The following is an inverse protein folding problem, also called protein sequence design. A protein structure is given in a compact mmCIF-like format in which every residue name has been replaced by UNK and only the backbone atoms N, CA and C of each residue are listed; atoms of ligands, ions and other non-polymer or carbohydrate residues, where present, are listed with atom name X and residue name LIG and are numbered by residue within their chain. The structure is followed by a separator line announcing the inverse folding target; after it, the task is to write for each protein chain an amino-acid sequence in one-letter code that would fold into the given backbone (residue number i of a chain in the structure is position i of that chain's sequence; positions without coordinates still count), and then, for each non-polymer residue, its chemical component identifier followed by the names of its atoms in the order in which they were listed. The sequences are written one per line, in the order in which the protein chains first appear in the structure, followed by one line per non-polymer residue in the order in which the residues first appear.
data_IF_733091895781
#
_entry.id   IF_733091895781
#
_cell.length_a   1.000
_cell.length_b   1.000
_cell.length_c   1.000
_cell.angle_alpha   90.00
_cell.angle_beta   90.00
_cell.angle_gamma   90.00
#
_symmetry.space_group_name_H-M   'P 1'
#
loop_
_entity.id
_entity.type
_entity.pdbx_description
1 polymer ?
#
# COMPACT_ATOMS: atom_id res chain seq x y z
N UNK A 1 14.92 15.17 25.99
CA UNK A 1 13.25 15.33 26.23
C UNK A 1 12.37 16.10 25.15
N UNK A 2 12.86 16.32 23.68
CA UNK A 2 12.65 17.18 22.67
C UNK A 2 12.01 16.13 21.59
N UNK A 3 12.99 14.52 21.47
CA UNK A 3 12.62 13.68 20.49
C UNK A 3 11.70 13.24 21.17
N UNK A 4 11.14 12.87 22.45
CA UNK A 4 9.84 12.19 23.02
C UNK A 4 8.68 12.66 22.50
N UNK A 5 8.60 14.09 22.44
CA UNK A 5 7.90 15.56 22.28
C UNK A 5 7.22 15.09 20.68
N UNK A 6 8.31 15.13 19.89
CA UNK A 6 7.78 14.54 18.71
C UNK A 6 7.64 13.24 17.97
N UNK A 7 7.79 12.34 18.95
CA UNK A 7 7.44 11.19 18.31
C UNK A 7 6.46 10.86 18.67
N UNK A 8 5.73 11.40 19.62
CA UNK A 8 4.40 11.33 20.01
C UNK A 8 3.09 12.13 19.48
N UNK A 9 4.11 13.60 18.99
CA UNK A 9 3.08 14.33 17.94
C UNK A 9 2.78 13.39 16.77
N UNK A 10 3.87 12.83 16.26
CA UNK A 10 3.63 12.06 15.19
C UNK A 10 2.54 10.67 14.79
N UNK A 11 2.78 10.53 16.24
CA UNK A 11 2.42 9.27 16.54
C UNK A 11 0.81 8.97 16.78
N UNK A 12 0.27 10.70 17.35
CA UNK A 12 -1.48 11.29 17.28
C UNK A 12 -1.73 11.66 16.16
N UNK A 13 -0.58 12.45 15.28
CA UNK A 13 -1.29 12.84 14.14
C UNK A 13 -1.51 11.62 12.81
N UNK A 14 -0.26 10.60 12.84
CA UNK A 14 -0.84 9.53 12.49
C UNK A 14 -1.52 8.42 12.51
N UNK A 15 -2.29 8.64 13.92
CA UNK A 15 -3.46 7.91 14.69
C UNK A 15 -4.61 8.27 13.76
N UNK A 16 -4.87 9.87 14.34
CA UNK A 16 -6.20 10.82 13.77
C UNK A 16 -5.83 10.54 12.12
N UNK A 17 -4.89 10.41 11.59
CA UNK A 17 -5.17 10.46 10.07
C UNK A 17 -5.44 8.80 9.70
N UNK A 18 -5.19 7.86 10.14
CA UNK A 18 -5.33 6.52 9.97
C UNK A 18 -6.62 6.47 10.11
N UNK A 19 -7.36 7.04 11.38
CA UNK A 19 -8.71 6.64 12.08
C UNK A 19 -9.73 7.53 10.91
N UNK A 20 -9.31 9.02 10.50
CA UNK A 20 -10.37 9.41 9.43
C UNK A 20 -10.48 9.12 8.53
N UNK A 21 -9.06 8.14 8.18
CA UNK A 21 -8.61 7.37 6.13
C UNK A 21 -9.52 6.41 6.57
N UNK A 22 -9.64 5.29 7.56
CA UNK A 22 -10.43 4.15 8.37
C UNK A 22 -12.39 4.60 8.37
N UNK A 23 -12.35 5.14 8.56
CA UNK A 23 -13.93 6.11 8.86
C UNK A 23 -14.60 6.23 7.30
N UNK A 24 -13.33 6.71 6.76
CA UNK A 24 -13.90 7.05 5.58
C UNK A 24 -13.83 5.87 4.18
N UNK A 25 -13.03 4.99 4.57
CA UNK A 25 -12.67 4.30 3.98
C UNK A 25 -14.00 3.01 3.89
N UNK A 26 -14.30 2.76 5.44
CA UNK A 26 -15.44 1.53 5.84
C UNK A 26 -16.42 2.12 4.84
N UNK A 27 -16.80 3.71 4.91
CA UNK A 27 -18.51 4.30 4.29
C UNK A 27 -18.36 4.10 3.00
N UNK A 28 -17.11 4.62 2.24
CA UNK A 28 -17.01 4.39 0.28
C UNK A 28 -16.52 3.07 -0.03
N UNK A 29 -16.84 2.14 1.01
CA UNK A 29 -16.21 0.70 0.49
C UNK A 29 -15.03 1.14 -0.46
N UNK A 30 -13.56 1.80 -0.10
CA UNK A 30 -12.96 2.26 -1.26
C UNK A 30 -11.90 1.19 -0.96
N UNK A 31 -12.15 0.54 -2.59
CA UNK A 31 -11.24 -0.69 -2.53
C UNK A 31 -10.62 -0.98 -3.96
N UNK A 32 -9.56 -1.24 -4.40
CA UNK A 32 -8.89 -1.51 -5.77
C UNK A 32 -9.40 -2.56 -6.08
N UNK A 33 -9.52 -3.60 -5.75
CA UNK A 33 -9.87 -5.08 -6.18
C UNK A 33 -11.66 -4.78 -6.18
N UNK A 34 -12.38 -4.22 -5.64
CA UNK A 34 -13.92 -3.82 -5.71
C UNK A 34 -13.78 -2.80 -7.04
N UNK A 35 -12.85 -1.98 -7.37
CA UNK A 35 -13.03 -0.71 -8.46
C UNK A 35 -13.13 -1.71 -9.62
N UNK A 36 -11.88 -2.53 -9.92
CA UNK A 36 -11.41 -3.46 -10.98
C UNK A 36 -12.62 -4.69 -11.16
N UNK A 37 -13.14 -5.46 -10.06
CA UNK A 37 -14.44 -5.99 -10.06
C UNK A 37 -15.64 -5.49 -10.86
N UNK A 38 -16.19 -3.91 -10.40
CA UNK A 38 -16.74 -3.71 -10.51
C UNK A 38 -17.10 -3.09 -12.44
N UNK A 39 -15.62 -2.57 -12.60
CA UNK A 39 -15.34 -2.66 -13.81
C UNK A 39 -15.13 -3.49 -14.68
N UNK A 40 -14.82 -4.85 -14.26
CA UNK A 40 -14.76 -5.97 -15.62
C UNK A 40 -16.87 -6.89 -15.42
N UNK A 41 -17.15 -7.20 -14.63
CA UNK A 41 -18.30 -7.60 -14.19
C UNK A 41 -19.65 -6.48 -14.43
N UNK A 42 -19.11 -5.62 -13.76
CA UNK A 42 -20.63 -4.83 -13.96
C UNK A 42 -20.52 -3.85 -14.93
N UNK A 43 -19.60 -3.08 -15.40
CA UNK A 43 -18.99 -2.49 -16.57
C UNK A 43 -18.82 -0.99 -15.96
N UNK A 44 -18.95 -1.20 -14.38
CA UNK A 44 -18.70 0.31 -13.84
C UNK A 44 -17.72 0.85 -13.41
N UNK A 45 -17.35 2.55 -14.15
CA UNK A 45 -15.88 2.71 -13.73
C UNK A 45 -16.12 3.72 -12.88
N UNK A 46 -17.26 3.91 -12.18
CA UNK A 46 -17.06 5.47 -11.10
C UNK A 46 -16.13 5.01 -9.93
N UNK A 47 -15.84 3.81 -9.34
CA UNK A 47 -14.94 3.91 -8.56
C UNK A 47 -13.76 3.87 -8.67
N UNK A 48 -13.05 3.67 -9.91
CA UNK A 48 -12.05 3.15 -10.73
C UNK A 48 -11.55 4.58 -10.67
N UNK A 49 -12.25 5.68 -11.55
CA UNK A 49 -11.80 6.79 -11.55
C UNK A 49 -11.78 7.47 -10.20
N UNK A 50 -12.79 7.67 -9.33
CA UNK A 50 -11.98 7.77 -8.01
C UNK A 50 -10.53 7.05 -7.56
N UNK A 51 -10.77 6.17 -7.33
CA UNK A 51 -8.90 5.50 -7.04
C UNK A 51 -8.03 6.46 -8.14
N UNK A 52 -8.08 6.41 -9.33
CA UNK A 52 -7.12 6.72 -9.95
C UNK A 52 -7.02 8.46 -10.09
N UNK A 53 -8.22 9.23 -9.60
CA UNK A 53 -8.23 10.95 -8.84
C UNK A 53 -7.62 10.39 -7.64
N UNK A 54 -7.68 9.67 -6.73
CA UNK A 54 -6.93 9.73 -5.74
C UNK A 54 -5.59 9.41 -5.62
N UNK A 55 -5.23 9.10 -6.81
CA UNK A 55 -3.92 8.61 -6.75
C UNK A 55 -2.98 9.75 -7.80
N UNK A 56 -3.94 10.59 -8.25
CA UNK A 56 -3.68 11.94 -8.88
C UNK A 56 -3.55 13.11 -7.86
N UNK A 57 -4.20 13.08 -6.54
CA UNK A 57 -4.69 14.18 -6.10
C UNK A 57 -3.18 13.89 -5.05
N UNK A 58 -2.83 12.60 -4.43
CA UNK A 58 -1.79 12.37 -3.79
C UNK A 58 -0.37 12.67 -4.34
N UNK A 59 -0.36 12.29 -5.29
CA UNK A 59 0.50 12.68 -6.09
C UNK A 59 1.10 14.09 -6.15
N UNK A 60 0.36 14.93 -7.06
CA UNK A 60 0.20 16.68 -6.61
C UNK A 60 0.77 17.23 -5.14
N UNK A 61 -0.39 16.35 -4.35
CA UNK A 61 0.46 16.86 -3.03
C UNK A 61 1.61 16.73 -2.72
N UNK A 62 2.05 15.66 -2.77
CA UNK A 62 3.51 15.38 -2.08
C UNK A 62 4.50 16.08 -3.15
N UNK A 63 4.09 16.52 -4.67
CA UNK A 63 5.44 16.78 -5.35
C UNK A 63 4.64 18.82 -4.93
N UNK A 64 3.76 19.15 -4.48
CA UNK A 64 3.36 20.49 -3.89
C UNK A 64 4.33 20.57 -3.11
N UNK A 65 4.04 19.55 -1.83
CA UNK A 65 4.77 19.66 -0.24
C UNK A 65 6.44 19.88 -0.89
N UNK A 66 6.83 18.81 -1.56
CA UNK A 66 8.39 19.03 -1.82
C UNK A 66 8.73 20.20 -2.21
N UNK A 67 8.02 21.07 -3.29
CA UNK A 67 8.49 22.19 -4.20
C UNK A 67 8.36 23.39 -2.55
N UNK A 68 7.75 23.46 -1.91
CA UNK A 68 7.45 23.97 -0.45
C UNK A 68 8.42 24.29 0.20
N UNK A 69 9.45 23.09 0.14
CA UNK A 69 10.25 22.64 1.05
C UNK A 69 10.01 22.34 2.19
N UNK A 70 8.45 21.88 2.63
CA UNK A 70 8.22 21.01 3.97
C UNK A 70 8.49 19.40 3.62
N UNK A 71 8.79 18.55 2.69
CA UNK A 71 9.19 17.48 2.02
C UNK A 71 10.36 17.28 1.54
N UNK A 72 11.44 16.50 1.65
CA UNK A 72 12.68 16.10 1.52
C UNK A 72 11.94 14.78 0.07
N UNK A 73 12.20 14.55 -0.62
CA UNK A 73 12.05 13.38 -1.32
C UNK A 73 13.18 13.01 -1.99
N UNK A 74 14.21 13.72 -2.00
CA UNK A 74 15.39 13.05 -2.11
C UNK A 74 16.13 12.20 -1.71
N UNK A 75 15.63 12.02 -0.40
CA UNK A 75 15.86 10.66 0.79
C UNK A 75 15.24 9.29 0.81
N UNK A 76 14.10 9.90 -0.44
CA UNK A 76 13.22 8.24 -0.31
C UNK A 76 14.08 7.22 -1.02
N UNK A 77 13.69 5.89 -0.38
CA UNK A 77 14.27 4.54 -1.25
C UNK A 77 13.60 4.48 -2.42
N UNK A 78 11.90 4.96 -2.49
CA UNK A 78 11.90 4.42 -4.03
C UNK A 78 12.36 5.39 -5.09
N UNK A 79 12.79 6.42 -4.88
CA UNK A 79 13.57 7.58 -5.95
C UNK A 79 14.98 7.25 -6.19
N UNK A 80 15.50 5.91 -6.03
CA UNK A 80 16.92 4.97 -6.21
C UNK A 80 16.75 5.21 -7.55
N UNK A 81 17.99 4.34 -7.99
CA UNK A 81 18.69 4.78 -9.54
C UNK A 81 18.16 3.24 -10.37
N UNK A 82 18.16 2.38 -9.17
CA UNK A 82 17.81 0.61 -9.50
C UNK A 82 16.33 0.86 -9.98
N UNK A 83 15.74 0.62 -10.96
CA UNK A 83 14.77 0.63 -11.57
C UNK A 83 14.31 -0.98 -12.39
N UNK A 84 13.70 -1.92 -11.12
CA UNK A 84 13.59 -3.32 -11.65
C UNK A 84 12.39 -3.23 -12.23
N UNK A 85 12.24 -3.51 -13.46
CA UNK A 85 10.89 -3.63 -14.21
C UNK A 85 10.20 -4.81 -13.83
N UNK A 86 11.20 -5.80 -14.03
CA UNK A 86 10.68 -7.10 -14.25
C UNK A 86 10.16 -6.97 -12.41
N UNK A 87 10.98 -7.45 -11.82
CA UNK A 87 10.38 -7.37 -10.02
C UNK A 87 9.11 -6.70 -9.80
N UNK A 88 8.56 -5.36 -10.31
CA UNK A 88 7.59 -4.39 -10.34
C UNK A 88 6.32 -5.46 -11.18
N UNK A 89 6.80 -5.84 -12.27
CA UNK A 89 5.88 -6.63 -13.14
C UNK A 89 5.11 -7.98 -12.48
N UNK A 90 6.42 -8.68 -11.88
CA UNK A 90 5.98 -10.08 -10.96
C UNK A 90 5.21 -10.16 -10.02
N UNK A 91 5.97 -9.10 -9.44
CA UNK A 91 5.64 -8.35 -8.01
C UNK A 91 3.94 -8.23 -8.07
N UNK A 92 3.90 -7.11 -8.67
CA UNK A 92 2.38 -6.96 -8.94
C UNK A 92 1.77 -7.86 -9.64
N UNK A 93 1.88 -8.59 -10.08
CA UNK A 93 0.90 -10.30 -10.79
C UNK A 93 0.92 -10.93 -9.52
N UNK A 94 1.61 -11.30 -8.59
CA UNK A 94 1.96 -12.60 -7.24
C UNK A 94 0.71 -11.32 -6.19
N UNK A 95 1.02 -10.21 -6.38
CA UNK A 95 0.21 -9.57 -5.15
C UNK A 95 -1.16 -9.25 -5.56
N UNK A 96 -1.93 -9.02 -7.26
CA UNK A 96 -2.95 -9.30 -7.81
C UNK A 96 -3.85 -10.79 -7.58
N UNK A 97 -2.92 -11.97 -7.66
CA UNK A 97 -3.54 -13.11 -7.49
C UNK A 97 -3.60 -13.09 -5.88
N UNK A 98 -2.65 -12.60 -5.23
CA UNK A 98 -3.04 -12.59 -3.76
C UNK A 98 -4.26 -12.14 -2.68
N UNK A 99 -4.38 -10.80 -3.47
CA UNK A 99 -5.26 -10.45 -3.24
C UNK A 99 -6.95 -10.78 -3.69
N UNK A 100 -6.91 -11.89 -4.81
CA UNK A 100 -8.32 -12.49 -5.15
C UNK A 100 -8.02 -13.50 -3.93
N UNK A 101 -7.17 -14.15 -3.91
CA UNK A 101 -6.82 -15.90 -2.98
C UNK A 101 -7.79 -14.99 -1.37
N UNK A 102 -6.81 -14.17 -1.68
CA UNK A 102 -7.39 -13.51 -0.14
C UNK A 102 -8.68 -12.57 0.16
N UNK A 103 -9.71 -12.60 -0.56
CA UNK A 103 -10.76 -12.06 -1.16
C UNK A 103 -11.24 -10.76 -0.30
N UNK A 104 -9.64 -10.01 -0.73
CA UNK A 104 -9.61 -8.09 -0.44
C UNK A 104 -7.90 -8.16 -0.23
N UNK A 105 -8.28 -6.45 -0.77
CA UNK A 105 -6.73 -5.94 -0.42
C UNK A 105 -6.58 -6.01 1.10
N UNK A 106 -5.40 -5.68 1.77
CA UNK A 106 -4.93 -5.51 3.26
C UNK A 106 -5.84 -4.38 3.22
N UNK A 107 -6.17 -3.39 2.55
CA UNK A 107 -7.04 -2.27 3.60
C UNK A 107 -8.53 -2.68 3.89
N UNK A 108 -8.78 -3.65 2.99
CA UNK A 108 -10.19 -3.87 3.10
C UNK A 108 -10.38 -5.13 4.39
N UNK A 109 -9.37 -5.63 4.11
CA UNK A 109 -9.00 -6.72 5.58
C UNK A 109 -8.64 -6.16 7.06
N UNK A 110 -7.92 -5.15 6.80
CA UNK A 110 -8.21 -4.29 7.78
C UNK A 110 -9.91 -3.71 8.56
N UNK A 111 -10.38 -3.20 7.76
CA UNK A 111 -11.39 -2.56 8.03
C UNK A 111 -12.14 -3.46 8.39
N UNK A 112 -12.24 -4.88 8.23
CA UNK A 112 -13.44 -5.80 8.38
C UNK A 112 -12.94 -6.36 9.62
N UNK A 113 -11.51 -6.63 10.01
CA UNK A 113 -10.77 -6.59 11.04
C UNK A 113 -11.27 -5.83 12.27
N UNK A 114 -11.48 -4.31 12.12
CA UNK A 114 -12.21 -3.25 12.85
C UNK A 114 -13.65 -3.69 12.83
N UNK A 115 -14.25 -4.15 12.09
CA UNK A 115 -15.81 -4.58 12.27
C UNK A 115 -16.05 -5.91 12.95
N UNK A 116 -15.08 -6.44 13.36
CA UNK A 116 -15.27 -7.41 14.18
C UNK A 116 -14.98 -8.88 13.33
N UNK A 117 -14.41 -8.68 12.32
CA UNK A 117 -14.85 -10.31 10.96
C UNK A 117 -13.16 -11.39 11.80
N UNK A 118 -13.44 -12.11 12.64
CA UNK A 118 -12.04 -13.26 12.97
C UNK A 118 -11.80 -13.65 11.99
N UNK A 119 -12.40 -14.26 10.64
CA UNK A 119 -11.97 -14.87 9.28
C UNK A 119 -10.84 -13.49 8.75
N UNK A 120 -10.93 -12.16 8.35
CA UNK A 120 -10.26 -11.36 8.19
C UNK A 120 -8.93 -11.32 8.93
N UNK A 121 -9.00 -11.20 10.86
CA UNK A 121 -7.97 -11.38 11.22
C UNK A 121 -7.11 -11.96 10.92
N UNK A 122 -7.39 -13.78 11.06
CA UNK A 122 -6.52 -14.53 10.16
C UNK A 122 -6.04 -14.59 9.25
N UNK A 123 -6.61 -13.83 8.15
CA UNK A 123 -6.21 -13.56 6.84
C UNK A 123 -4.89 -12.19 6.95
N UNK A 124 -5.27 -11.45 8.28
CA UNK A 124 -4.32 -10.22 8.12
C UNK A 124 -2.80 -11.06 8.95
N UNK A 125 -3.18 -12.00 9.65
CA UNK A 125 -2.10 -12.83 10.65
C UNK A 125 -1.08 -13.46 9.60
N UNK A 126 -1.81 -14.08 8.30
CA UNK A 126 -1.07 -14.79 7.65
C UNK A 126 -0.28 -14.13 6.63
N UNK A 127 -0.93 -12.71 5.85
CA UNK A 127 -0.61 -12.07 5.43
C UNK A 127 0.21 -11.34 6.09
N UNK A 128 0.83 -10.82 7.29
CA UNK A 128 1.67 -9.94 8.07
C UNK A 128 3.01 -11.23 7.92
N UNK A 129 2.90 -11.75 8.30
CA UNK A 129 3.63 -13.26 8.51
C UNK A 129 4.98 -13.92 7.19
N UNK A 130 4.08 -13.67 6.28
CA UNK A 130 4.43 -13.82 5.21
C UNK A 130 5.42 -12.79 4.30
N UNK A 131 4.30 -11.22 4.34
CA UNK A 131 5.26 -10.54 4.52
C UNK A 131 6.50 -10.08 5.20
N UNK A 132 6.98 -10.26 6.15
CA UNK A 132 7.76 -10.58 7.30
C UNK A 132 8.91 -11.16 6.57
N UNK A 133 8.13 -12.29 6.49
CA UNK A 133 9.51 -13.78 5.64
C UNK A 133 9.73 -13.10 4.11
N UNK A 134 9.09 -12.37 3.58
CA UNK A 134 9.68 -12.06 2.14
C UNK A 134 10.06 -10.51 2.68
N UNK A 135 10.54 -9.95 3.60
CA UNK A 135 11.64 -8.66 3.54
C UNK A 135 12.77 -8.91 4.53
N UNK A 136 12.36 -10.07 4.99
CA UNK A 136 13.74 -10.08 6.21
C UNK A 136 14.01 -11.54 6.30
N UNK A 137 13.18 -12.14 5.39
CA UNK A 137 13.28 -14.23 5.97
C UNK A 137 14.06 -14.60 4.67
N UNK A 138 14.21 -15.90 4.21
CA UNK A 138 14.57 -16.33 3.07
C UNK A 138 13.97 -16.61 1.94
N UNK A 139 12.96 -15.87 1.78
CA UNK A 139 12.59 -15.23 0.66
C UNK A 139 13.24 -13.85 0.08
N UNK A 140 13.97 -13.19 0.75
CA UNK A 140 14.40 -11.62 0.68
C UNK A 140 15.72 -11.99 0.04
N UNK A 141 16.22 -12.94 0.32
CA UNK A 141 17.94 -13.82 -0.27
C UNK A 141 17.18 -14.02 -2.00
N UNK A 142 16.07 -15.16 -1.65
CA UNK A 142 15.61 -14.93 -3.40
C UNK A 142 15.41 -14.09 -4.13
N UNK A 143 14.84 -13.11 -3.52
CA UNK A 143 14.57 -11.82 -4.05
C UNK A 143 15.56 -10.66 -4.65
N UNK A 144 16.23 -10.91 -3.66
CA UNK A 144 17.81 -9.89 -4.27
C UNK A 144 18.73 -10.75 -5.53
N UNK A 145 18.90 -12.35 -5.43
CA UNK A 145 19.48 -12.83 -6.37
C UNK A 145 18.46 -12.99 -7.81
N UNK A 146 17.49 -12.92 -7.66
CA UNK A 146 16.47 -13.07 -9.07
C UNK A 146 16.32 -11.98 -9.89
N UNK A 147 16.02 -11.10 -8.78
CA UNK A 147 15.39 -9.48 -9.24
C UNK A 147 16.37 -8.28 -9.36
N UNK A 148 17.50 -8.06 -8.25
CA UNK A 148 18.78 -7.58 -8.65
C UNK A 148 19.43 -7.75 -9.91
N UNK A 149 19.45 -9.32 -10.40
CA UNK A 149 20.19 -9.89 -11.42
C UNK A 149 19.74 -9.78 -12.84
N UNK A 150 17.94 -9.15 -12.27
CA UNK A 150 17.25 -8.63 -13.67
C UNK A 150 17.03 -6.71 -13.83
N UNK A 151 17.74 -6.56 -12.37
CA UNK A 151 17.30 -4.80 -12.79
C UNK A 151 18.15 -4.18 -13.75
N UNK A 152 17.38 -3.60 -14.81
CA UNK A 152 18.09 -2.83 -15.53
C UNK A 152 18.84 -1.37 -15.31
N UNK A 153 20.13 -1.15 -14.63
CA UNK A 153 20.84 -0.09 -14.41
C UNK A 153 20.64 1.02 -15.84
N UNK A 154 20.14 2.18 -15.36
CA UNK A 154 19.45 3.31 -15.78
C UNK A 154 20.36 4.54 -15.36
#
# INVERSE_FOLDING_TARGET
MEEWSVVHKVSILGFLGAALFGATASKTHFCIMGSISDWINMGSRVRFRAWVLSIGIAILGAQGMHHLGWLDLGGSIYLGANFGLAGFLIGGVLFGMGMTLGAGCGQRTLVRVGGGNLKSLLVLIVMAITAYATLRGLLAIVRIEVFDALAIDL
#
